data_IF_419151524014
#
_entry.id   IF_419151524014
#
_cell.length_a   1.000
_cell.length_b   1.000
_cell.length_c   1.000
_cell.angle_alpha   90.00
_cell.angle_beta   90.00
_cell.angle_gamma   90.00
#
_symmetry.space_group_name_H-M   'P 1'
#
loop_
_entity.id
_entity.type
_entity.pdbx_description
1 polymer ?
#
# COMPACT_ATOMS: atom_id res chain seq x y z
N UNK A 1 -7.09 -14.10 22.26
CA UNK A 1 -6.83 -12.75 21.53
C UNK A 1 -8.23 -12.40 21.12
N UNK A 2 -8.61 -10.98 21.84
CA UNK A 2 -9.47 -10.19 20.88
C UNK A 2 -8.83 -9.42 19.77
N UNK A 3 -9.54 -8.11 19.21
CA UNK A 3 -9.22 -7.19 18.12
C UNK A 3 -7.41 -7.14 17.94
N UNK A 4 -6.65 -7.26 19.38
CA UNK A 4 -5.11 -7.41 19.36
C UNK A 4 -4.41 -7.95 18.24
N UNK A 5 -5.07 -9.07 17.71
CA UNK A 5 -4.48 -9.40 16.38
C UNK A 5 -4.64 -8.94 15.19
N UNK A 6 -6.01 -8.55 15.33
CA UNK A 6 -6.08 -7.24 13.96
C UNK A 6 -5.01 -6.33 14.13
N UNK A 7 -5.27 -5.37 15.07
CA UNK A 7 -4.38 -4.28 15.22
C UNK A 7 -2.17 -4.57 14.98
N UNK A 8 -2.38 -5.69 15.50
CA UNK A 8 -0.84 -6.28 15.13
C UNK A 8 -0.77 -6.59 13.69
N UNK A 9 -1.28 -7.17 13.52
CA UNK A 9 -1.31 -7.41 11.65
C UNK A 9 -1.42 -6.75 10.98
N UNK A 10 -2.66 -5.16 10.88
CA UNK A 10 -2.29 -4.13 10.56
C UNK A 10 -1.52 -3.29 10.54
N UNK A 11 -0.48 -3.36 12.03
CA UNK A 11 0.42 -2.56 11.91
C UNK A 11 1.97 -2.96 11.31
N UNK A 12 1.90 -4.22 11.40
CA UNK A 12 2.75 -5.18 10.57
C UNK A 12 2.95 -4.52 8.76
N UNK A 13 1.40 -4.88 8.41
CA UNK A 13 1.12 -4.67 7.11
C UNK A 13 1.33 -2.95 6.72
N UNK A 14 1.24 -2.23 7.61
CA UNK A 14 1.37 -0.75 7.77
C UNK A 14 2.78 -0.47 7.48
N UNK A 15 3.77 -1.18 8.38
CA UNK A 15 5.09 -0.97 8.33
C UNK A 15 6.09 -1.35 7.15
N UNK A 16 5.74 -2.73 7.04
CA UNK A 16 6.40 -3.43 5.92
C UNK A 16 5.60 -2.81 4.41
N UNK A 17 4.57 -2.43 4.25
CA UNK A 17 3.77 -2.27 3.22
C UNK A 17 4.69 -0.25 2.64
N UNK A 18 4.96 0.56 3.46
CA UNK A 18 5.07 2.07 4.36
C UNK A 18 6.48 1.88 3.51
N UNK A 19 7.12 0.99 3.95
CA UNK A 19 9.18 0.84 4.17
C UNK A 19 8.90 0.39 2.09
N UNK A 20 8.47 -0.39 2.07
CA UNK A 20 8.71 -1.39 0.64
C UNK A 20 8.11 -0.18 0.14
N UNK A 21 6.95 0.30 0.05
CA UNK A 21 6.54 1.31 -1.21
C UNK A 21 7.04 2.87 -0.87
N UNK A 22 7.59 3.26 -0.11
CA UNK A 22 8.78 4.40 -0.09
C UNK A 22 9.32 5.27 -1.10
N UNK A 23 9.89 4.39 -1.83
CA UNK A 23 10.47 4.80 -3.08
C UNK A 23 9.18 4.68 -4.29
N UNK A 24 8.33 4.21 -3.93
CA UNK A 24 6.80 4.62 -5.07
C UNK A 24 5.99 5.83 -4.89
N UNK A 25 6.31 6.58 -3.10
CA UNK A 25 4.97 7.11 -3.34
C UNK A 25 6.01 8.89 -2.58
N UNK A 26 7.61 9.05 -2.84
CA UNK A 26 8.21 10.44 -2.56
C UNK A 26 7.45 11.30 -3.03
N UNK A 27 7.05 11.70 -3.94
CA UNK A 27 6.35 13.00 -3.93
C UNK A 27 4.83 13.16 -3.80
N UNK A 28 4.29 11.56 -3.39
CA UNK A 28 2.96 11.29 -3.05
C UNK A 28 2.73 12.37 -1.23
N UNK A 29 2.11 13.33 -1.16
CA UNK A 29 1.03 13.92 0.03
C UNK A 29 1.44 13.09 1.22
N UNK A 30 1.80 13.96 1.97
CA UNK A 30 1.88 12.70 3.71
C UNK A 30 0.15 12.42 3.83
N UNK A 31 -0.78 13.31 3.91
CA UNK A 31 -1.91 13.17 4.08
C UNK A 31 -2.64 12.06 3.26
N UNK A 32 -2.60 12.16 1.76
CA UNK A 32 -2.86 10.74 0.98
C UNK A 32 -2.53 9.66 1.59
N UNK A 33 -0.96 9.36 1.76
CA UNK A 33 -0.25 8.25 2.42
C UNK A 33 -1.11 7.59 3.81
N UNK A 34 -1.32 8.58 4.67
CA UNK A 34 -2.28 8.23 6.10
C UNK A 34 -3.16 8.15 5.87
N UNK A 35 -4.33 9.14 5.20
CA UNK A 35 -5.62 8.92 4.58
C UNK A 35 -5.88 6.96 3.73
N UNK A 36 -5.03 6.75 3.04
CA UNK A 36 -5.08 5.21 2.66
C UNK A 36 -5.13 4.23 3.72
N UNK A 37 -4.28 4.53 4.78
CA UNK A 37 -3.65 3.45 5.77
C UNK A 37 -4.72 3.68 6.75
N UNK A 38 -5.73 4.64 7.33
CA UNK A 38 -6.39 4.74 7.31
C UNK A 38 -7.59 4.20 7.37
N UNK A 39 -8.13 4.39 6.30
CA UNK A 39 -9.17 3.67 4.95
C UNK A 39 -9.59 2.21 5.28
N UNK A 40 -7.62 1.93 5.29
CA UNK A 40 -7.90 0.51 5.45
C UNK A 40 -8.01 -0.39 6.99
N UNK A 41 -7.39 0.69 8.15
CA UNK A 41 -7.69 -0.21 9.23
C UNK A 41 -9.25 0.31 9.57
N UNK A 42 -10.02 1.67 9.19
CA UNK A 42 -11.06 1.72 10.11
C UNK A 42 -12.01 0.29 8.99
N UNK A 43 -11.83 -0.11 7.99
CA UNK A 43 -12.61 -0.94 6.97
C UNK A 43 -12.24 -2.24 7.96
N UNK A 44 -11.58 -2.68 8.47
CA UNK A 44 -10.76 -3.48 8.81
C UNK A 44 -11.70 -3.82 10.62
N UNK A 45 -11.28 -2.82 11.31
CA UNK A 45 -11.69 -2.79 12.30
C UNK A 45 -13.41 -2.84 12.44
N UNK A 46 -14.43 -1.89 11.34
CA UNK A 46 -15.61 -2.09 11.12
C UNK A 46 -15.98 -3.61 10.74
N UNK A 47 -15.25 -4.11 10.06
CA UNK A 47 -15.67 -5.37 9.67
C UNK A 47 -15.41 -6.67 10.50
N UNK A 48 -14.28 -6.84 12.02
CA UNK A 48 -13.96 -6.79 12.99
C UNK A 48 -15.31 -6.88 13.70
N UNK A 49 -16.12 -6.22 14.00
CA UNK A 49 -17.54 -6.17 14.62
C UNK A 49 -18.71 -6.84 13.96
N UNK A 50 -18.18 -7.35 12.77
CA UNK A 50 -19.51 -8.14 11.54
C UNK A 50 -18.91 -9.52 11.47
N UNK A 51 -18.01 -9.71 10.92
CA UNK A 51 -16.99 -10.94 11.09
C UNK A 51 -16.18 -11.70 11.71
N UNK A 52 -15.68 -10.83 12.82
CA UNK A 52 -14.32 -11.29 13.84
C UNK A 52 -13.82 -11.21 12.97
N UNK A 53 -12.86 -11.90 13.20
CA UNK A 53 -11.32 -12.35 12.63
C UNK A 53 -10.85 -12.42 11.33
N UNK A 54 -12.27 -13.14 10.55
CA UNK A 54 -12.52 -13.01 9.00
C UNK A 54 -12.28 -11.86 8.95
N UNK A 55 -12.52 -10.25 9.49
CA UNK A 55 -11.87 -9.35 8.91
C UNK A 55 -10.43 -9.15 8.10
N UNK A 56 -9.42 -9.80 8.81
CA UNK A 56 -8.03 -9.85 8.36
C UNK A 56 -8.11 -10.46 7.17
N UNK A 57 -8.62 -10.84 6.50
CA UNK A 57 -8.70 -10.99 4.94
C UNK A 57 -8.60 -9.96 3.77
N UNK A 58 -9.40 -9.31 4.40
CA UNK A 58 -9.65 -7.38 3.70
C UNK A 58 -8.43 -7.18 3.45
N UNK A 59 -7.70 -6.06 4.49
CA UNK A 59 -6.28 -6.07 4.37
C UNK A 59 -5.42 -6.99 3.41
N UNK A 60 -5.30 -8.28 3.58
CA UNK A 60 -4.73 -9.33 3.20
C UNK A 60 -4.79 -9.01 1.41
N UNK A 61 -5.97 -9.43 0.88
CA UNK A 61 -6.47 -9.33 0.01
C UNK A 61 -6.18 -8.10 -0.93
N UNK A 62 -6.39 -6.90 -0.32
CA UNK A 62 -5.75 -5.49 -0.60
C UNK A 62 -4.72 -5.55 -1.30
N UNK A 63 -4.09 -6.04 -0.09
CA UNK A 63 -2.38 -6.01 -0.47
C UNK A 63 -2.08 -6.46 -1.51
N UNK A 64 -2.72 -7.86 -1.83
CA UNK A 64 -2.56 -9.01 -2.96
C UNK A 64 -2.78 -8.19 -3.95
N UNK A 65 -3.91 -7.47 -4.37
CA UNK A 65 -4.74 -6.82 -5.50
C UNK A 65 -3.80 -5.55 -5.86
N UNK A 66 -3.48 -4.96 -4.74
CA UNK A 66 -2.33 -3.68 -4.85
C UNK A 66 -1.25 -3.93 -5.32
N UNK A 67 -0.11 -5.08 -5.00
CA UNK A 67 0.42 -5.73 -5.25
C UNK A 67 0.38 -6.32 -7.15
N UNK A 68 0.03 -6.92 -7.12
CA UNK A 68 -0.31 -7.68 -8.60
C UNK A 68 -0.27 -6.43 -9.45
N UNK A 69 -1.33 -5.19 -9.15
CA UNK A 69 -1.30 -4.20 -9.95
C UNK A 69 -0.95 -3.49 -10.53
N UNK A 70 -0.02 -2.99 -9.15
CA UNK A 70 1.54 -2.55 -9.12
C UNK A 70 2.97 -2.89 -10.19
N UNK A 71 3.29 -4.52 -10.05
CA UNK A 71 3.58 -4.87 -10.55
C UNK A 71 3.37 -5.35 -12.22
N UNK A 72 2.32 -5.30 -12.51
CA UNK A 72 1.80 -5.22 -13.88
C UNK A 72 1.82 -3.91 -14.63
N UNK A 73 1.45 -2.67 -13.48
CA UNK A 73 1.93 -1.58 -14.55
C UNK A 73 3.45 -1.02 -14.35
N UNK A 74 4.05 -1.45 -13.19
CA UNK A 74 5.93 -0.90 -13.26
C UNK A 74 6.59 -1.87 -15.06
N UNK A 75 5.98 -3.15 -14.75
CA UNK A 75 6.33 -4.21 -16.39
C UNK A 75 5.83 -4.00 -17.52
N UNK A 76 4.75 -3.53 -17.64
CA UNK A 76 4.63 -2.61 -18.78
C UNK A 76 4.93 -1.46 -18.97
N UNK A 77 5.63 -0.78 -18.13
CA UNK A 77 6.22 0.70 -19.00
C UNK A 77 7.57 0.84 -18.47
N UNK A 78 8.58 -0.69 -18.40
CA UNK A 78 9.38 -0.91 -18.50
C UNK A 78 9.86 -0.41 -17.20
N UNK A 79 9.49 -0.27 -16.25
CA UNK A 79 10.10 0.49 -14.36
C UNK A 79 10.24 -1.05 -14.03
N UNK A 80 11.54 -0.99 -13.24
CA UNK A 80 11.60 -2.23 -11.86
C UNK A 80 10.34 -1.93 -10.84
N UNK A 81 9.83 -3.06 -10.66
CA UNK A 81 8.61 -3.09 -9.54
C UNK A 81 8.99 -2.88 -8.33
N UNK A 82 10.21 -2.98 -7.43
CA UNK A 82 11.35 -3.34 -6.78
C UNK A 82 12.10 -1.87 -6.12
N UNK A 83 12.52 -1.18 -7.44
CA UNK A 83 13.47 -0.10 -7.41
C UNK A 83 13.55 0.71 -7.81
N UNK A 84 12.14 1.01 -8.86
CA UNK A 84 11.22 2.10 -9.61
C UNK A 84 12.33 2.49 -10.66
N UNK A 85 13.52 2.09 -11.05
CA UNK A 85 14.19 2.34 -12.39
C UNK A 85 13.72 1.61 -13.73
N UNK A 86 14.03 3.01 -14.52
CA UNK A 86 14.63 3.68 -14.14
C UNK A 86 13.84 4.98 -13.68
N UNK A 87 13.70 6.00 -12.70
CA UNK A 87 12.68 6.53 -11.93
C UNK A 87 12.48 7.49 -12.95
N UNK A 88 13.30 8.08 -13.65
CA UNK A 88 12.32 9.26 -14.72
C UNK A 88 11.26 8.98 -15.25
N UNK A 89 11.43 7.47 -15.93
CA UNK A 89 9.89 6.93 -16.51
C UNK A 89 8.76 6.66 -14.98
N UNK A 90 9.28 6.42 -14.01
CA UNK A 90 8.35 6.53 -12.90
C UNK A 90 7.83 7.55 -12.79
N UNK A 91 8.46 8.67 -12.73
CA UNK A 91 8.07 10.25 -12.29
C UNK A 91 7.23 10.55 -13.55
N UNK A 92 7.36 9.92 -14.69
CA UNK A 92 6.32 10.80 -15.56
C UNK A 92 5.34 9.70 -15.82
N UNK A 93 5.08 8.88 -15.65
CA UNK A 93 3.67 7.90 -14.84
C UNK A 93 3.17 8.06 -14.30
N UNK A 94 3.74 8.52 -12.73
CA UNK A 94 3.35 9.04 -11.73
C UNK A 94 2.20 10.79 -12.17
N UNK A 95 2.87 11.36 -13.27
CA UNK A 95 2.92 12.95 -13.17
C UNK A 95 3.61 13.49 -12.29
N UNK A 96 4.75 13.11 -11.89
CA UNK A 96 5.58 13.64 -11.01
C UNK A 96 6.60 14.60 -11.54
N UNK A 97 7.06 16.05 -11.14
CA UNK A 97 8.43 16.80 -11.70
C UNK A 97 9.56 16.10 -11.33
N UNK A 98 9.97 15.92 -12.71
CA UNK A 98 11.63 14.94 -12.72
C UNK A 98 12.74 16.57 -11.93
N UNK A 99 13.13 16.23 -10.72
CA UNK A 99 14.15 17.24 -10.57
C UNK A 99 15.48 16.04 -10.55
N UNK A 100 16.04 17.19 -11.84
CA UNK A 100 17.69 16.16 -11.78
C UNK A 100 18.40 16.18 -11.46
#
# INVERSE_FOLDING_TARGET
MGIELELIILLIIQTIGSSFFAKFEIETSVLKKVFKWLTIDAVTIGLYYLINHYAILFPVIMIAIGSIVHFRICKKNGIDPFLATPRKKYYKLRGWKWKE
#
